data_IF_603372313194
#
_entry.id   IF_603372313194
#
_cell.length_a   1.000
_cell.length_b   1.000
_cell.length_c   1.000
_cell.angle_alpha   90.00
_cell.angle_beta   90.00
_cell.angle_gamma   90.00
#
_symmetry.space_group_name_H-M   'P 1'
#
loop_
_entity.id
_entity.type
_entity.pdbx_description
1 polymer ?
#
# COMPACT_ATOMS: atom_id res chain seq x y z
N UNK A 1 14.55 -24.43 16.09
CA UNK A 1 14.32 -23.75 15.01
C UNK A 1 13.29 -22.47 15.55
N UNK A 2 14.24 -21.57 15.03
CA UNK A 2 12.84 -20.03 15.06
C UNK A 2 12.02 -20.38 13.79
N UNK A 3 11.18 -20.08 13.57
CA UNK A 3 9.73 -20.57 12.15
C UNK A 3 9.55 -18.50 12.14
N UNK A 4 10.55 -18.19 12.05
CA UNK A 4 10.40 -16.70 11.94
C UNK A 4 10.29 -16.68 10.44
N UNK A 5 9.67 -15.56 9.71
CA UNK A 5 9.61 -14.69 8.64
C UNK A 5 11.24 -14.33 8.46
N UNK A 6 11.91 -14.65 9.03
CA UNK A 6 13.43 -14.15 8.38
C UNK A 6 14.27 -14.81 6.98
N UNK A 7 14.17 -14.00 6.47
CA UNK A 7 14.60 -14.76 4.67
C UNK A 7 15.67 -14.83 4.60
N UNK A 8 16.73 -15.01 5.82
CA UNK A 8 17.92 -15.58 5.65
C UNK A 8 17.34 -16.89 5.44
N UNK A 9 16.21 -17.68 5.80
CA UNK A 9 16.17 -19.27 6.18
C UNK A 9 15.12 -19.56 4.94
N UNK A 10 15.21 -18.72 3.56
CA UNK A 10 14.25 -19.85 2.65
C UNK A 10 13.00 -18.78 1.96
N UNK A 11 12.63 -18.02 2.20
CA UNK A 11 11.53 -17.42 1.61
C UNK A 11 11.35 -16.31 0.79
N UNK A 12 11.43 -16.39 -0.87
CA UNK A 12 11.75 -14.85 -1.41
C UNK A 12 10.47 -13.94 -1.21
N UNK A 13 10.97 -12.81 -1.19
CA UNK A 13 10.37 -11.01 -1.00
C UNK A 13 9.30 -11.15 -1.67
N UNK A 14 8.95 -11.90 -2.95
CA UNK A 14 8.09 -12.13 -3.61
C UNK A 14 6.27 -12.91 -2.73
N UNK A 15 7.09 -13.72 -2.61
CA UNK A 15 5.86 -14.99 -1.68
C UNK A 15 5.89 -14.19 0.13
N UNK A 16 6.05 -13.72 0.53
CA UNK A 16 6.24 -12.77 1.65
C UNK A 16 5.57 -11.67 1.26
N UNK A 17 5.44 -11.08 0.08
CA UNK A 17 4.57 -9.76 -0.04
C UNK A 17 2.96 -10.37 -0.12
N UNK A 18 2.94 -11.53 -1.15
CA UNK A 18 2.12 -12.43 -1.59
C UNK A 18 1.63 -13.32 0.07
N UNK A 19 1.87 -13.50 0.95
CA UNK A 19 1.04 -13.62 2.40
C UNK A 19 0.73 -12.41 3.27
N UNK A 20 1.71 -11.53 2.86
CA UNK A 20 1.26 -9.93 3.56
C UNK A 20 -0.27 -10.15 2.78
N UNK A 21 -0.18 -9.78 1.56
CA UNK A 21 -1.73 -9.57 1.21
C UNK A 21 -2.68 -10.48 0.96
N UNK A 22 -2.81 -11.52 1.02
CA UNK A 22 -3.39 -12.82 0.98
C UNK A 22 -3.98 -12.86 2.35
N UNK A 23 -3.21 -13.24 3.38
CA UNK A 23 -2.77 -13.57 4.88
C UNK A 23 -3.55 -12.70 6.16
N UNK A 24 -2.32 -11.54 6.02
CA UNK A 24 -2.22 -10.42 6.93
C UNK A 24 -3.35 -9.05 6.38
N UNK A 25 -3.45 -8.57 5.39
CA UNK A 25 -4.36 -7.28 5.50
C UNK A 25 -5.56 -7.80 5.36
N UNK A 26 -6.33 -9.02 4.96
CA UNK A 26 -7.39 -8.98 4.61
C UNK A 26 -8.05 -9.41 6.49
N UNK A 27 -7.39 -10.07 7.14
CA UNK A 27 -7.41 -10.05 9.00
C UNK A 27 -7.50 -8.99 9.53
N UNK A 28 -6.50 -8.19 9.34
CA UNK A 28 -6.05 -7.19 9.82
C UNK A 28 -7.14 -5.72 9.65
N UNK A 29 -7.68 -5.82 8.04
CA UNK A 29 -8.49 -4.79 7.81
C UNK A 29 -10.22 -5.59 7.96
N UNK A 30 -10.35 -6.66 8.44
CA UNK A 30 -12.11 -7.10 8.36
C UNK A 30 -12.50 -6.35 9.34
N UNK A 31 -13.75 -5.80 9.15
CA UNK A 31 -14.92 -5.28 9.32
C UNK A 31 -14.46 -3.86 9.45
N UNK A 32 -13.63 -3.17 8.90
CA UNK A 32 -12.98 -2.11 9.50
C UNK A 32 -13.61 -0.86 7.87
N UNK A 33 -14.09 -1.41 7.20
CA UNK A 33 -14.65 -1.23 6.14
C UNK A 33 -16.13 -0.39 6.16
N UNK A 34 -16.65 -0.67 7.70
CA UNK A 34 -18.01 -0.80 7.85
C UNK A 34 -18.05 0.64 9.29
N UNK A 35 -17.07 0.18 10.44
CA UNK A 35 -16.91 0.70 11.58
C UNK A 35 -16.22 1.72 11.51
N UNK A 36 -16.89 2.98 12.37
CA UNK A 36 -16.10 3.63 12.57
C UNK A 36 -14.63 3.83 13.30
N UNK A 37 -13.50 4.24 12.87
CA UNK A 37 -12.36 4.33 12.83
C UNK A 37 -12.02 5.93 12.95
N UNK A 38 -10.94 6.22 14.28
CA UNK A 38 -10.24 7.36 14.22
C UNK A 38 -9.15 7.49 12.87
N UNK A 39 -8.87 8.86 13.00
CA UNK A 39 -7.63 9.06 12.31
C UNK A 39 -6.26 8.39 13.24
N UNK A 40 -6.33 8.58 14.46
CA UNK A 40 -5.52 7.82 15.31
C UNK A 40 -4.92 6.48 15.25
N UNK A 41 -6.17 5.51 15.15
CA UNK A 41 -6.01 3.94 14.69
C UNK A 41 -5.04 3.17 13.42
N UNK A 42 -6.06 4.38 12.31
CA UNK A 42 -5.06 4.18 10.80
C UNK A 42 -3.82 4.49 10.86
N UNK A 43 -3.49 5.28 11.22
CA UNK A 43 -1.62 5.96 11.20
C UNK A 43 -1.13 4.70 12.13
N UNK A 44 -1.93 3.94 13.04
CA UNK A 44 -1.47 3.44 14.20
C UNK A 44 -1.21 1.76 13.63
N UNK A 45 -1.95 1.54 12.48
CA UNK A 45 -1.96 0.46 11.35
C UNK A 45 -1.33 0.68 10.21
N UNK A 46 -0.83 1.99 10.11
CA UNK A 46 0.00 2.14 8.67
C UNK A 46 1.32 2.35 9.66
N UNK A 47 1.55 2.52 10.43
CA UNK A 47 2.81 2.49 11.11
C UNK A 47 3.78 0.94 11.43
N UNK A 48 2.58 0.16 11.51
CA UNK A 48 2.70 -1.18 11.79
C UNK A 48 3.07 -1.58 10.28
N UNK A 49 2.18 -1.50 9.37
CA UNK A 49 2.49 -2.13 8.08
C UNK A 49 4.17 -1.63 7.50
N UNK A 50 4.09 -0.22 7.77
CA UNK A 50 5.71 0.18 7.58
C UNK A 50 6.58 -0.46 7.82
N UNK A 51 6.88 -0.94 9.38
CA UNK A 51 7.72 -1.62 10.16
C UNK A 51 7.63 -2.95 9.63
N UNK A 52 6.81 -3.77 9.77
CA UNK A 52 6.77 -4.88 9.16
C UNK A 52 7.29 -5.23 7.58
N UNK A 53 6.63 -4.11 6.80
CA UNK A 53 7.39 -4.57 5.78
C UNK A 53 8.44 -4.24 5.72
N UNK A 54 9.56 -3.07 5.86
CA UNK A 54 11.11 -3.12 6.27
C UNK A 54 11.53 -4.47 6.96
N UNK A 55 11.24 -5.26 7.84
CA UNK A 55 11.56 -6.22 8.24
C UNK A 55 11.50 -7.44 7.27
N UNK A 56 10.14 -7.70 6.91
CA UNK A 56 10.11 -8.59 5.50
C UNK A 56 11.54 -8.45 4.31
N UNK A 57 11.57 -7.45 4.31
CA UNK A 57 12.67 -6.61 3.31
C UNK A 57 13.85 -6.81 3.82
N UNK A 58 14.01 -7.00 5.36
CA UNK A 58 15.80 -6.80 6.13
C UNK A 58 16.09 -5.52 5.54
N UNK A 59 15.43 -3.92 5.28
CA UNK A 59 15.90 -2.63 5.62
C UNK A 59 15.88 -2.52 6.84
N UNK A 60 16.83 -1.00 7.20
CA UNK A 60 17.13 -0.47 8.48
C UNK A 60 15.46 0.08 8.78
N UNK A 61 15.91 -0.17 9.93
CA UNK A 61 14.49 0.87 10.67
C UNK A 61 14.56 2.41 9.95
N UNK A 62 15.58 2.75 10.17
CA UNK A 62 15.95 4.22 9.46
C UNK A 62 15.97 4.59 8.18
N UNK A 63 15.16 3.40 7.38
CA UNK A 63 15.01 3.25 5.82
C UNK A 63 13.59 4.50 5.98
N UNK A 64 14.17 5.25 5.05
CA UNK A 64 12.30 5.94 5.01
C UNK A 64 11.45 5.16 4.72
N UNK A 65 10.33 5.31 5.48
CA UNK A 65 9.09 4.61 5.76
C UNK A 65 8.26 4.28 4.11
N UNK A 66 8.29 5.09 3.36
CA UNK A 66 7.50 5.28 1.96
C UNK A 66 8.17 3.87 0.90
N UNK A 67 9.52 3.64 1.43
CA UNK A 67 10.03 3.04 0.44
C UNK A 67 10.03 1.69 0.35
N UNK A 68 9.59 0.62 1.72
CA UNK A 68 9.14 -0.21 1.52
C UNK A 68 8.14 -0.91 0.59
N UNK A 69 7.05 -0.05 0.65
CA UNK A 69 5.80 -0.14 -0.34
C UNK A 69 6.35 -0.20 -1.68
N UNK A 70 6.49 0.48 -2.51
CA UNK A 70 7.04 0.36 -3.86
C UNK A 70 7.48 -0.95 -3.97
N UNK A 71 8.69 -1.11 -3.02
CA UNK A 71 9.52 -2.05 -3.52
C UNK A 71 8.62 -3.37 -3.76
N UNK A 72 7.80 -3.86 -2.93
CA UNK A 72 7.02 -4.95 -3.19
C UNK A 72 5.39 -5.21 -3.71
N UNK A 73 5.44 -3.78 -4.07
CA UNK A 73 4.15 -3.43 -4.46
C UNK A 73 3.18 -3.34 -3.96
N UNK A 74 2.99 -3.22 -2.75
CA UNK A 74 1.79 -3.23 -1.37
C UNK A 74 1.13 -2.20 -1.03
N UNK A 75 0.16 -1.76 -1.99
CA UNK A 75 -0.71 -0.44 -0.96
C UNK A 75 -0.48 -0.13 0.52
N UNK A 76 -0.96 0.99 0.92
CA UNK A 76 -0.79 1.35 1.88
C UNK A 76 -2.14 0.90 2.67
N UNK A 77 -2.60 0.31 3.80
CA UNK A 77 -3.55 -0.03 4.81
C UNK A 77 -4.84 1.27 4.22
N UNK A 78 -4.39 2.47 4.32
CA UNK A 78 -5.94 2.96 3.73
C UNK A 78 -6.50 3.24 2.43
N UNK A 79 -5.41 2.82 1.66
CA UNK A 79 -5.92 3.16 -0.22
C UNK A 79 -6.69 1.45 0.41
N UNK A 80 -6.03 0.21 0.76
CA UNK A 80 -6.58 -0.66 0.94
C UNK A 80 -8.08 -1.22 1.50
N UNK A 81 -8.49 -0.24 2.06
CA UNK A 81 -9.44 -0.19 2.90
C UNK A 81 -10.28 0.43 2.08
N UNK A 82 -10.19 1.86 1.44
CA UNK A 82 -11.01 2.74 0.63
C UNK A 82 -11.35 1.45 -0.63
N UNK A 83 -10.58 0.67 -1.42
CA UNK A 83 -10.83 -0.18 -2.03
C UNK A 83 -11.97 -1.19 -1.78
N UNK A 84 -11.63 -1.23 0.03
CA UNK A 84 -12.85 -2.50 0.03
C UNK A 84 -14.01 -1.72 0.56
N UNK A 85 -14.04 -0.47 1.29
CA UNK A 85 -15.37 0.34 1.48
C UNK A 85 -16.30 0.39 -0.17
N UNK A 86 -15.50 1.16 -0.55
CA UNK A 86 -16.31 1.08 -2.34
C UNK A 86 -16.69 -0.15 -2.67
N UNK A 87 -16.01 -1.11 -2.44
CA UNK A 87 -16.43 -2.47 -3.21
C UNK A 87 -17.72 -3.23 -2.33
N UNK A 88 -17.49 -2.93 -1.10
CA UNK A 88 -19.01 -2.91 -0.11
C UNK A 88 -20.04 -2.31 -0.25
N UNK A 89 -19.70 -0.86 -0.57
CA UNK A 89 -20.73 0.09 -1.63
C UNK A 89 -21.48 -0.67 -3.04
N UNK A 90 -20.68 -0.74 -3.65
CA UNK A 90 -21.26 -1.31 -4.93
C UNK A 90 -21.54 -2.86 -4.76
N UNK A 91 -21.67 -3.72 -3.35
CA UNK A 91 -22.52 -4.76 -3.99
C UNK A 91 -23.81 -4.07 -2.87
N UNK A 92 -24.16 -3.35 -2.16
CA UNK A 92 -24.97 -2.88 -1.09
C UNK A 92 -25.78 -1.81 -2.53
N UNK A 93 -25.51 -1.54 -3.48
CA UNK A 93 -26.54 -0.58 -4.66
C UNK A 93 -27.01 -1.89 -5.55
N UNK A 94 -26.14 -3.07 -6.06
CA UNK A 94 -26.62 -3.87 -6.96
C UNK A 94 -27.01 -4.96 -6.18
N UNK A 95 -27.94 -4.72 -5.01
CA UNK A 95 -28.68 -5.88 -4.49
C UNK A 95 -29.86 -5.49 -3.67
N UNK A 96 -30.68 -5.05 -5.03
CA UNK A 96 -32.16 -4.13 -4.27
C UNK A 96 -32.92 -5.12 -3.65
N UNK A 97 -34.01 -4.26 -2.58
CA UNK A 97 -34.87 -4.88 -2.04
C UNK A 97 -34.14 -5.46 -0.53
N UNK A 98 -33.35 -5.34 -0.37
CA UNK A 98 -32.25 -5.45 0.77
C UNK A 98 -32.39 -4.54 1.40
N UNK A 99 -32.24 -4.82 3.04
CA UNK A 99 -32.66 -3.47 4.45
C UNK A 99 -31.47 -2.72 3.53
N UNK A 100 -30.04 -3.24 3.25
CA UNK A 100 -29.01 -2.32 2.66
C UNK A 100 -28.89 -1.53 2.09
N UNK A 101 -29.68 -1.65 0.98
CA UNK A 101 -30.06 -1.15 -0.26
C UNK A 101 -31.02 0.27 -0.07
N UNK A 102 -31.52 -0.15 0.99
CA UNK A 102 -33.22 0.58 1.50
C UNK A 102 -32.59 1.80 1.95
N UNK A 103 -31.58 0.98 3.17
CA UNK A 103 -30.76 1.65 4.07
C UNK A 103 -29.71 3.12 3.38
N UNK A 104 -29.03 2.84 2.41
CA UNK A 104 -28.12 3.20 1.53
C UNK A 104 -28.97 4.07 0.46
N UNK A 105 -30.63 3.94 0.08
CA UNK A 105 -31.58 4.74 -0.74
C UNK A 105 -31.79 5.91 -0.13
N UNK A 106 -32.24 5.66 0.90
CA UNK A 106 -32.81 6.56 2.19
C UNK A 106 -31.25 7.54 2.91
N UNK A 107 -30.23 7.23 2.99
CA UNK A 107 -29.48 7.99 3.59
C UNK A 107 -28.47 8.72 2.36
N UNK A 108 -28.52 8.31 0.79
CA UNK A 108 -28.24 9.27 0.05
C UNK A 108 -29.64 10.39 -0.01
N UNK A 109 -30.63 10.01 0.07
CA UNK A 109 -31.66 11.10 -0.07
C UNK A 109 -31.39 12.13 0.96
N UNK A 110 -31.30 11.74 2.34
CA UNK A 110 -31.60 12.75 3.74
C UNK A 110 -30.37 13.27 3.97
N UNK A 111 -28.68 12.92 3.52
CA UNK A 111 -27.55 13.17 4.69
C UNK A 111 -27.28 14.06 3.48
N UNK A 112 -26.82 14.91 4.57
CA UNK A 112 -26.34 16.61 4.39
C UNK A 112 -24.54 16.47 3.90
N UNK A 113 -23.75 17.11 3.35
CA UNK A 113 -22.26 16.68 3.29
C UNK A 113 -21.38 17.00 4.02
N UNK A 114 -22.09 17.59 5.52
CA UNK A 114 -21.74 18.10 7.12
C UNK A 114 -21.85 16.32 7.35
N UNK A 115 -22.54 15.75 7.79
CA UNK A 115 -23.05 14.62 8.32
C UNK A 115 -21.82 13.31 8.32
N UNK A 116 -21.69 12.93 9.53
CA UNK A 116 -20.68 12.10 9.70
C UNK A 116 -21.35 10.40 10.01
N UNK A 117 -21.65 9.86 8.36
CA UNK A 117 -22.30 8.85 7.99
C UNK A 117 -21.14 7.99 7.10
N UNK A 118 -22.01 6.81 7.21
CA UNK A 118 -20.94 5.80 6.08
C UNK A 118 -21.79 6.48 4.65
N UNK A 119 -22.03 6.87 4.57
CA UNK A 119 -22.15 7.24 2.90
C UNK A 119 -21.80 8.77 2.63
N UNK A 120 -21.70 9.37 3.51
CA UNK A 120 -20.61 10.67 3.56
C UNK A 120 -19.57 10.45 3.18
N UNK A 121 -18.88 9.16 3.91
CA UNK A 121 -17.59 8.41 3.82
C UNK A 121 -17.31 8.04 2.42
N UNK A 122 -18.11 7.54 1.90
CA UNK A 122 -18.54 6.87 0.33
C UNK A 122 -18.69 8.05 -1.02
N UNK A 123 -19.27 8.94 -0.12
CA UNK A 123 -18.53 10.29 -1.25
C UNK A 123 -17.69 10.42 -1.41
N UNK A 124 -17.00 11.42 0.01
CA UNK A 124 -15.71 12.01 0.14
C UNK A 124 -14.78 10.68 -0.56
N UNK A 125 -14.57 9.88 -0.25
CA UNK A 125 -13.37 8.58 -1.06
C UNK A 125 -14.03 8.29 -3.12
N UNK A 126 -15.20 8.71 -3.42
CA UNK A 126 -15.63 8.96 -4.99
C UNK A 126 -15.09 9.73 -5.22
N UNK A 127 -15.16 10.72 -4.77
CA UNK A 127 -14.71 12.40 -5.15
C UNK A 127 -12.94 12.14 -5.42
N UNK A 128 -12.56 11.79 -3.91
CA UNK A 128 -11.03 11.49 -3.94
C UNK A 128 -10.36 11.01 -5.16
N UNK A 129 -11.16 10.13 -5.16
CA UNK A 129 -10.69 9.18 -6.63
C UNK A 129 -11.18 9.58 -8.11
N UNK A 130 -11.41 10.54 -8.24
CA UNK A 130 -12.28 11.23 -9.37
C UNK A 130 -13.13 9.98 -9.99
N UNK A 131 -14.14 9.49 -8.97
CA UNK A 131 -15.31 8.12 -9.44
C UNK A 131 -16.30 9.05 -9.64
N UNK A 132 -17.26 8.43 -10.33
CA UNK A 132 -18.73 8.46 -10.66
C UNK A 132 -19.47 8.88 -9.14
N UNK A 133 -20.08 9.50 -8.94
CA UNK A 133 -20.81 10.49 -7.37
C UNK A 133 -21.73 9.16 -7.14
N UNK A 134 -22.15 9.02 -5.66
CA UNK A 134 -22.77 8.26 -5.62
C UNK A 134 -23.98 8.11 -5.70
N UNK A 135 -24.61 9.27 -6.14
CA UNK A 135 -26.04 9.21 -7.13
C UNK A 135 -25.98 8.27 -8.73
N UNK A 136 -24.88 8.70 -9.02
CA UNK A 136 -24.73 8.13 -10.60
C UNK A 136 -24.91 6.89 -10.64
N UNK A 137 -24.01 6.00 -9.41
CA UNK A 137 -23.75 4.72 -9.03
C UNK A 137 -24.80 4.04 -8.99
N UNK A 138 -26.09 4.49 -7.97
CA UNK A 138 -27.03 3.98 -7.50
C UNK A 138 -27.95 3.95 -8.45
N UNK A 139 -27.79 5.15 -9.71
CA UNK A 139 -28.81 5.04 -10.63
C UNK A 139 -28.72 4.14 -11.52
N UNK A 140 -27.18 4.31 -12.31
CA UNK A 140 -26.61 3.31 -13.02
C UNK A 140 -25.30 2.47 -12.38
N UNK A 141 -25.64 0.71 -11.82
CA UNK A 141 -24.90 0.27 -11.22
C UNK A 141 -24.01 -0.26 -12.23
N UNK A 142 -22.85 0.06 -12.04
CA UNK A 142 -21.72 -0.40 -13.48
C UNK A 142 -21.50 -2.26 -13.26
N UNK A 143 -21.32 -2.94 -13.75
CA UNK A 143 -20.94 -4.67 -13.49
C UNK A 143 -19.79 -4.69 -12.62
N UNK A 144 -19.94 -5.23 -11.64
CA UNK A 144 -18.74 -5.96 -11.02
C UNK A 144 -17.61 -5.95 -11.29
N UNK A 145 -16.78 -6.32 -12.15
CA UNK A 145 -15.95 -6.67 -13.46
C UNK A 145 -15.79 -5.22 -13.63
N UNK A 146 -16.51 -4.32 -14.30
CA UNK A 146 -16.17 -2.81 -14.85
C UNK A 146 -15.92 -2.13 -13.86
N UNK A 147 -16.78 -1.90 -12.69
CA UNK A 147 -16.49 -1.20 -10.86
C UNK A 147 -15.08 -1.50 -10.40
N UNK A 148 -14.88 -2.95 -10.94
CA UNK A 148 -13.35 -3.27 -9.82
C UNK A 148 -11.88 -2.71 -11.04
N UNK A 149 -12.39 -2.78 -11.93
CA UNK A 149 -10.81 -2.24 -12.87
C UNK A 149 -10.97 -0.78 -12.78
N UNK A 150 -12.27 0.10 -12.50
CA UNK A 150 -12.31 1.57 -12.41
C UNK A 150 -11.70 1.92 -11.33
N UNK A 151 -12.23 1.23 -10.10
CA UNK A 151 -11.92 1.44 -9.07
C UNK A 151 -10.44 1.27 -8.79
N UNK A 152 -9.55 -0.20 -8.80
CA UNK A 152 -8.32 -0.24 -8.79
C UNK A 152 -7.65 0.58 -9.42
N UNK A 153 -7.85 0.88 -10.66
CA UNK A 153 -7.24 1.65 -11.84
C UNK A 153 -7.00 3.34 -10.93
N UNK A 154 -8.16 3.81 -10.00
CA UNK A 154 -8.32 4.98 -9.76
C UNK A 154 -7.24 5.19 -8.74
N UNK A 155 -7.27 3.83 -7.70
CA UNK A 155 -6.49 3.69 -6.34
C UNK A 155 -5.51 3.65 -6.40
N UNK A 156 -4.99 2.86 -7.69
CA UNK A 156 -3.74 2.45 -7.74
C UNK A 156 -2.76 3.78 -8.66
N UNK A 157 -2.96 4.44 -9.55
CA UNK A 157 -2.83 5.34 -9.73
C UNK A 157 -2.58 6.32 -9.20
N UNK A 158 -3.40 7.36 -8.15
CA UNK A 158 -3.10 7.75 -7.15
C UNK A 158 -2.08 7.98 -5.99
N UNK A 159 -1.99 6.08 -6.06
CA UNK A 159 -1.13 5.75 -5.22
C UNK A 159 0.30 5.54 -5.41
N UNK A 160 0.38 5.71 -7.06
CA UNK A 160 1.97 5.34 -7.68
C UNK A 160 2.37 7.14 -7.40
N UNK A 161 1.40 7.85 -7.76
CA UNK A 161 1.54 9.19 -7.97
C UNK A 161 2.44 10.07 -6.18
N UNK A 162 1.15 9.42 -5.54
CA UNK A 162 1.62 9.37 -4.28
C UNK A 162 3.09 9.22 -3.53
N UNK A 163 3.49 7.77 -4.29
CA UNK A 163 4.96 7.22 -3.97
C UNK A 163 5.89 7.80 -4.45
N UNK A 164 5.69 8.49 -6.08
CA UNK A 164 6.43 9.15 -6.94
C UNK A 164 7.02 10.20 -6.31
N UNK A 165 6.34 11.28 -5.82
CA UNK A 165 5.95 12.71 -4.69
C UNK A 165 7.06 12.53 -3.80
N UNK A 166 6.32 11.36 -2.57
CA UNK A 166 7.45 11.38 -1.64
C UNK A 166 9.14 10.23 -1.96
N UNK A 167 9.38 9.64 -3.04
CA UNK A 167 10.38 9.15 -3.37
C UNK A 167 11.22 10.54 -3.89
N UNK A 168 10.75 11.24 -4.85
CA UNK A 168 11.51 12.59 -5.14
C UNK A 168 11.66 13.68 -3.90
N UNK A 169 10.82 13.56 -2.92
CA UNK A 169 11.34 14.76 -1.58
C UNK A 169 12.34 13.91 -0.89
N UNK A 170 12.46 12.86 -1.21
CA UNK A 170 13.71 12.21 -0.48
C UNK A 170 15.51 11.61 -1.16
N UNK A 171 16.31 12.49 -0.99
CA UNK A 171 17.39 12.19 -1.27
C UNK A 171 18.34 10.82 -1.40
N UNK A 172 17.78 9.97 0.11
CA UNK A 172 18.51 8.64 0.45
C UNK A 172 17.47 7.64 -0.79
N UNK A 173 16.69 8.25 -1.23
CA UNK A 173 15.72 7.20 -2.23
C UNK A 173 15.89 7.27 -3.56
N UNK A 174 17.29 8.18 -4.14
CA UNK A 174 17.01 9.20 -5.36
C UNK A 174 17.05 7.47 -6.71
N UNK A 175 18.12 6.52 -6.22
CA UNK A 175 18.45 5.08 -6.91
C UNK A 175 17.12 4.20 -7.13
N UNK A 176 15.46 4.96 -6.23
CA UNK A 176 14.50 4.00 -6.92
C UNK A 176 14.04 4.31 -8.31
N UNK A 177 13.89 3.72 -9.22
CA UNK A 177 13.38 4.37 -10.70
C UNK A 177 11.64 4.25 -10.15
N UNK A 178 11.17 5.16 -10.66
CA UNK A 178 9.77 5.90 -10.04
C UNK A 178 9.15 5.17 -10.90
N UNK A 179 9.30 4.72 -12.61
CA UNK A 179 8.90 4.39 -13.95
C UNK A 179 8.48 3.43 -13.78
N UNK A 180 9.27 2.59 -12.71
CA UNK A 180 9.20 1.25 -12.77
C UNK A 180 8.15 0.94 -11.92
N UNK A 181 7.28 1.59 -11.11
CA UNK A 181 6.80 1.44 -9.81
C UNK A 181 4.94 0.67 -10.29
N UNK A 182 4.87 -0.35 -9.67
CA UNK A 182 3.55 -1.01 -9.81
C UNK A 182 3.36 -1.28 -8.72
N UNK A 183 1.50 -0.95 -8.82
CA UNK A 183 0.94 -1.61 -6.98
C UNK A 183 0.76 -3.27 -7.89
N UNK A 184 0.83 -4.06 -6.65
CA UNK A 184 0.53 -5.66 -6.02
C UNK A 184 1.81 -6.09 -7.36
N UNK A 185 2.33 -5.87 -8.21
CA UNK A 185 3.89 -6.48 -8.68
C UNK A 185 4.56 -6.22 -7.71
N UNK A 186 5.21 -6.65 -6.97
CA UNK A 186 6.85 -6.70 -6.74
C UNK A 186 7.62 -5.91 -7.71
N UNK A 187 8.71 -5.28 -7.16
CA UNK A 187 9.67 -4.51 -8.03
C UNK A 187 10.71 -5.65 -8.68
N UNK A 188 10.92 -5.33 -10.14
CA UNK A 188 11.77 -6.24 -10.77
C UNK A 188 13.13 -6.64 -10.13
N UNK A 189 13.69 -5.75 -9.04
CA UNK A 189 15.08 -6.49 -7.96
C UNK A 189 14.55 -8.05 -7.09
N UNK A 190 13.65 -8.27 -7.03
CA UNK A 190 12.72 -9.78 -6.78
C UNK A 190 11.82 -10.68 -7.12
N UNK A 191 12.16 -9.91 -8.73
CA UNK A 191 11.50 -10.69 -9.98
C UNK A 191 12.12 -12.18 -10.18
N UNK A 192 13.64 -11.91 -10.05
CA UNK A 192 14.42 -12.92 -10.35
C UNK A 192 15.50 -13.88 -9.37
N UNK A 193 14.62 -13.58 -8.33
CA UNK A 193 15.56 -13.87 -7.15
C UNK A 193 15.05 -15.65 -6.57
N UNK A 194 15.85 -16.42 -6.66
CA UNK A 194 15.70 -17.94 -6.96
C UNK A 194 15.71 -18.20 -5.23
N UNK A 195 14.76 -19.12 -4.28
CA UNK A 195 15.16 -19.16 -3.08
C UNK A 195 16.05 -19.95 -2.14
N UNK A 196 17.13 -19.09 -2.61
CA UNK A 196 18.74 -19.41 -2.11
C UNK A 196 19.49 -18.35 -1.30
N UNK A 197 20.18 -18.76 -0.37
CA UNK A 197 20.31 -17.79 0.78
C UNK A 197 21.72 -16.41 -0.54
N UNK A 198 22.12 -17.01 -1.42
CA UNK A 198 23.21 -16.11 -1.88
C UNK A 198 22.25 -15.04 -2.66
N UNK A 199 21.34 -15.69 -3.42
CA UNK A 199 20.18 -15.01 -4.49
C UNK A 199 19.63 -13.80 -3.25
N UNK A 200 19.35 -13.76 -2.36
CA UNK A 200 18.13 -13.90 -1.15
C UNK A 200 19.32 -12.67 -0.20
N UNK A 201 20.20 -13.10 -0.09
CA UNK A 201 21.25 -11.69 0.74
C UNK A 201 21.72 -10.34 -0.48
N UNK A 202 22.18 -11.06 -2.00
CA UNK A 202 22.47 -10.22 -3.27
C UNK A 202 21.05 -8.95 -3.25
N UNK A 203 19.54 -9.59 -3.35
CA UNK A 203 18.55 -8.76 -3.30
C UNK A 203 18.32 -7.49 -2.04
N UNK A 204 18.58 -8.05 -0.78
CA UNK A 204 18.48 -7.56 0.38
C UNK A 204 19.57 -6.30 0.19
N UNK A 205 20.99 -7.06 -0.20
CA UNK A 205 22.05 -5.79 -0.44
C UNK A 205 21.44 -4.51 -1.44
N UNK A 206 21.12 -4.71 -2.48
CA UNK A 206 19.88 -4.39 -3.68
C UNK A 206 19.49 -3.49 -3.24
N UNK A 207 18.45 -3.65 -2.37
CA UNK A 207 17.77 -2.70 -1.78
C UNK A 207 18.24 -2.07 -0.90
N UNK A 208 19.14 -2.31 0.42
CA UNK A 208 19.46 -1.54 0.43
C UNK A 208 20.33 -0.18 0.04
N UNK A 209 20.64 -0.91 -0.77
CA UNK A 209 21.35 0.45 -2.28
C UNK A 209 20.63 1.42 -2.65
N UNK A 210 19.33 0.63 -3.36
CA UNK A 210 18.08 1.12 -3.83
C UNK A 210 17.50 2.31 -2.55
N UNK A 211 17.25 2.00 -1.78
CA UNK A 211 16.99 2.91 -0.52
C UNK A 211 18.01 3.95 0.29
N UNK A 212 19.60 4.04 -0.44
CA UNK A 212 20.50 4.65 0.86
C UNK A 212 21.23 3.95 2.23
N UNK A 213 20.08 3.27 2.88
CA UNK A 213 20.28 2.84 3.90
C UNK A 213 21.68 1.41 3.93
N UNK A 214 22.93 1.27 2.88
CA UNK A 214 23.92 0.69 2.38
C UNK A 214 24.99 1.23 3.48
N UNK A 215 25.58 0.61 4.00
CA UNK A 215 26.68 0.95 4.93
C UNK A 215 27.87 2.22 4.49
N UNK A 216 28.31 1.83 3.40
CA UNK A 216 29.20 2.15 2.70
C UNK A 216 28.56 3.94 1.76
N UNK A 217 27.30 3.92 1.42
CA UNK A 217 26.53 5.04 0.91
C UNK A 217 26.38 6.00 2.31
N UNK A 218 25.80 5.17 3.55
CA UNK A 218 25.26 5.95 4.30
C UNK A 218 26.42 6.51 5.42
N UNK A 219 27.80 6.14 5.63
CA UNK A 219 28.77 6.51 6.15
C UNK A 219 29.53 7.21 5.55
N UNK A 220 29.28 7.67 4.01
CA UNK A 220 30.52 8.47 3.28
C UNK A 220 31.02 9.81 3.72
N UNK A 221 30.67 10.62 4.89
CA UNK A 221 30.89 11.11 5.66
C UNK A 221 31.97 10.75 6.44
N UNK A 222 31.94 10.16 7.35
CA UNK A 222 32.98 9.09 8.06
C UNK A 222 34.43 8.61 7.19
N UNK A 223 33.72 8.33 6.10
CA UNK A 223 34.60 7.93 5.57
C UNK A 223 35.87 8.65 4.39
N UNK A 224 34.88 9.63 4.24
CA UNK A 224 35.59 10.74 3.00
C UNK A 224 36.43 11.60 3.94
N UNK A 225 36.47 11.49 5.06
CA UNK A 225 37.41 12.68 7.00
C UNK A 225 38.60 12.45 6.32
N UNK A 226 39.32 11.05 5.87
CA UNK A 226 40.24 11.40 5.82
C UNK A 226 41.18 11.17 4.63
N UNK A 227 41.57 12.64 4.37
CA UNK A 227 42.69 12.75 2.95
C UNK A 227 43.39 11.49 2.98
N UNK A 228 43.06 10.60 1.52
CA UNK A 228 43.48 9.34 1.34
C UNK A 228 45.15 10.01 0.46
N UNK A 229 46.48 9.83 1.33
CA UNK A 229 47.63 10.55 0.96
C UNK A 229 47.80 9.20 -0.17
N UNK A 230 48.10 9.62 -1.19
CA UNK A 230 48.18 8.98 -3.17
C UNK A 230 49.88 8.83 -2.78
N UNK A 231 50.56 7.82 -1.83
CA UNK A 231 52.12 7.47 -1.85
C UNK A 231 52.36 5.89 -1.80
#
# INVERSE_FOLDING_TARGET
MGTGFNGKNGLKQSVKARLWSTAVVPRMLYALEVLPYSQADLKALEAFQLITLKQVQHLADRTYNVAGLPLLGILHIRAQLHKNTLNLYDITIQTPGTVEYTVAERQLAMKLPTDHSFLYSIRRLLHTYNLPTAYQLFESPPSKEVWKAKLYSAVDQQTIATWQEKIQENPSLRYINTDALSVEKTHHLYTYVRPNRIDILRAETKAKLLTGTYTLQAKRAVFNQYAVNPT
#
